data_IF_499666679734
#
_entry.id   IF_499666679734
#
_cell.length_a   1.000
_cell.length_b   1.000
_cell.length_c   1.000
_cell.angle_alpha   90.00
_cell.angle_beta   90.00
_cell.angle_gamma   90.00
#
_symmetry.space_group_name_H-M   'P 1'
#
loop_
_entity.id
_entity.type
_entity.pdbx_description
1 polymer ?
#
# COMPACT_ATOMS: atom_id res chain seq x y z
N UNK A 1 9.67 -14.35 35.24
CA UNK A 1 10.02 -14.20 33.91
C UNK A 1 10.37 -12.45 33.52
N UNK A 2 11.24 -12.16 33.55
CA UNK A 2 10.96 -10.53 32.59
C UNK A 2 10.79 -10.45 31.45
N UNK A 3 9.58 -10.27 31.03
CA UNK A 3 9.20 -10.18 29.92
C UNK A 3 10.66 -9.59 29.07
N UNK A 4 11.26 -9.98 28.06
CA UNK A 4 12.01 -9.93 26.92
C UNK A 4 11.36 -8.39 26.18
N UNK A 5 12.28 -7.04 26.41
CA UNK A 5 11.21 -6.35 25.45
C UNK A 5 11.12 -6.71 24.19
N UNK A 6 10.68 -7.34 23.44
CA UNK A 6 10.13 -7.68 22.54
C UNK A 6 10.47 -6.05 21.44
N UNK A 7 11.45 -6.37 20.72
CA UNK A 7 12.50 -5.32 20.03
C UNK A 7 11.30 -4.71 19.19
N UNK A 8 11.40 -2.84 19.39
CA UNK A 8 10.65 -2.13 18.25
C UNK A 8 11.37 -2.60 16.84
N UNK A 9 10.61 -3.71 16.51
CA UNK A 9 11.40 -4.11 14.76
C UNK A 9 10.28 -2.82 14.32
N UNK A 10 11.74 -1.99 13.74
CA UNK A 10 12.13 -0.87 13.02
C UNK A 10 12.00 -1.25 11.60
N UNK A 11 11.03 -1.46 10.92
CA UNK A 11 10.53 -1.50 9.56
C UNK A 11 10.61 -0.15 8.82
N UNK A 12 12.08 1.02 9.11
CA UNK A 12 11.81 2.49 9.18
C UNK A 12 13.59 2.53 8.01
N UNK A 13 12.97 2.56 7.00
CA UNK A 13 13.11 3.70 5.52
C UNK A 13 14.76 3.00 5.50
N UNK A 14 15.77 3.27 6.12
CA UNK A 14 17.33 3.10 5.37
C UNK A 14 18.19 1.53 6.12
N UNK A 15 17.13 0.28 6.13
CA UNK A 15 17.98 -0.70 6.32
C UNK A 15 17.24 -1.36 5.24
N UNK A 16 18.36 -2.65 4.23
CA UNK A 16 18.27 -3.54 3.12
C UNK A 16 16.99 -4.25 3.55
N UNK A 17 16.89 -4.70 4.84
CA UNK A 17 15.65 -5.49 5.79
C UNK A 17 14.18 -4.91 5.01
N UNK A 18 14.08 -3.53 5.04
CA UNK A 18 12.86 -2.91 4.65
C UNK A 18 12.83 -2.96 3.64
N UNK A 19 13.27 -2.55 2.61
CA UNK A 19 12.95 -3.69 0.86
C UNK A 19 12.83 -4.93 1.04
N UNK A 20 13.39 -5.65 1.86
CA UNK A 20 12.90 -7.35 1.50
C UNK A 20 11.50 -7.47 1.80
N UNK A 21 11.41 -6.76 3.66
CA UNK A 21 9.91 -6.95 3.78
C UNK A 21 8.82 -5.81 3.14
N UNK A 22 8.84 -4.95 2.31
CA UNK A 22 8.12 -4.68 1.52
C UNK A 22 7.94 -5.23 0.03
N UNK A 23 9.26 -5.69 -0.56
CA UNK A 23 8.75 -6.71 -1.42
C UNK A 23 7.98 -7.41 -1.54
N UNK A 24 7.80 -8.37 0.39
CA UNK A 24 7.33 -9.65 0.46
C UNK A 24 5.95 -9.17 0.75
N UNK A 25 5.72 -8.20 1.55
CA UNK A 25 4.24 -7.87 1.30
C UNK A 25 3.53 -7.54 0.06
N UNK A 26 4.23 -6.74 -0.46
CA UNK A 26 3.89 -6.31 -2.10
C UNK A 26 3.58 -7.71 -3.02
N UNK A 27 4.29 -8.93 -2.78
CA UNK A 27 4.44 -9.72 -3.24
C UNK A 27 3.69 -10.91 -2.85
N UNK A 28 2.69 -10.45 -1.60
CA UNK A 28 1.71 -11.36 -0.95
C UNK A 28 0.83 -10.90 -1.87
N UNK A 29 0.67 -9.48 -1.47
CA UNK A 29 -0.55 -8.61 -2.14
C UNK A 29 -0.85 -9.18 -3.60
N UNK A 30 0.30 -9.63 -4.58
CA UNK A 30 -0.06 -9.71 -5.81
C UNK A 30 -0.81 -11.01 -5.79
N UNK A 31 0.04 -12.00 -5.15
CA UNK A 31 -0.34 -13.14 -4.74
C UNK A 31 -2.08 -13.36 -4.85
N UNK A 32 -2.30 -12.76 -3.29
CA UNK A 32 -3.65 -12.91 -3.37
C UNK A 32 -4.75 -11.37 -3.29
N UNK A 33 -4.96 -11.77 -4.52
CA UNK A 33 -5.80 -10.26 -5.26
C UNK A 33 -6.59 -10.79 -4.36
N UNK A 34 -7.58 -11.33 -3.95
CA UNK A 34 -9.24 -11.07 -3.47
C UNK A 34 -9.01 -11.02 -2.32
N UNK A 35 -7.88 -11.29 -1.05
CA UNK A 35 -7.56 -10.82 0.11
C UNK A 35 -7.22 -9.33 0.32
N UNK A 36 -6.06 -9.12 -0.68
CA UNK A 36 -5.85 -7.77 -0.87
C UNK A 36 -7.10 -6.58 -1.39
N UNK A 37 -7.99 -7.20 -1.79
CA UNK A 37 -9.34 -5.92 -2.32
C UNK A 37 -9.50 -6.09 -0.35
N UNK A 38 -10.19 -7.12 -0.05
CA UNK A 38 -10.71 -6.81 1.55
C UNK A 38 -9.77 -6.68 2.62
N UNK A 39 -8.31 -6.35 2.64
CA UNK A 39 -7.24 -5.43 3.25
C UNK A 39 -7.17 -4.10 3.16
N UNK A 40 -7.50 -3.75 2.14
CA UNK A 40 -7.46 -2.34 1.58
C UNK A 40 -8.93 -1.87 1.27
N UNK A 41 -10.30 -2.32 1.82
CA UNK A 41 -11.98 -2.03 1.58
C UNK A 41 -11.60 -1.11 2.62
N UNK A 42 -12.79 -0.32 2.52
CA UNK A 42 -12.89 0.44 3.74
C UNK A 42 -14.20 -0.82 4.35
N UNK A 43 -14.02 -0.37 5.77
CA UNK A 43 -15.06 -1.55 6.73
C UNK A 43 -16.11 -1.04 6.90
N UNK A 44 -16.58 0.03 6.71
CA UNK A 44 -17.82 1.11 6.87
C UNK A 44 -18.23 0.74 5.69
N UNK A 45 -18.04 0.95 4.47
CA UNK A 45 -19.01 0.74 3.02
C UNK A 45 -18.88 -0.84 2.98
N UNK A 46 -18.28 -1.77 3.34
CA UNK A 46 -18.11 -3.38 3.33
C UNK A 46 -19.60 -3.66 4.52
N UNK A 47 -19.23 -3.59 5.26
CA UNK A 47 -20.13 -3.86 6.61
C UNK A 47 -21.87 -3.56 6.29
N UNK A 48 -21.76 -2.20 5.38
CA UNK A 48 -23.09 -2.16 4.83
C UNK A 48 -23.19 -2.95 3.99
N UNK A 49 -22.87 -3.06 2.65
CA UNK A 49 -22.80 -3.99 1.81
C UNK A 49 -23.34 -5.75 2.63
N UNK A 50 -22.33 -5.88 3.12
CA UNK A 50 -22.83 -7.29 3.41
C UNK A 50 -23.89 -7.58 4.77
N UNK A 51 -24.13 -6.58 5.14
CA UNK A 51 -24.63 -6.71 6.88
C UNK A 51 -24.12 -7.18 8.00
N UNK A 52 -22.93 -6.80 7.94
CA UNK A 52 -21.90 -7.44 9.02
C UNK A 52 -21.83 -5.76 10.13
N UNK A 53 -21.68 -6.39 11.65
CA UNK A 53 -20.73 -5.09 12.54
C UNK A 53 -19.78 -5.02 12.05
N UNK A 54 -19.76 -3.03 12.25
CA UNK A 54 -18.01 -2.99 12.41
C UNK A 54 -16.93 -3.22 13.33
N UNK A 55 -16.97 -4.06 14.17
CA UNK A 55 -16.80 -5.12 15.01
C UNK A 55 -16.14 -6.31 14.13
N UNK A 56 -17.18 -6.81 13.52
CA UNK A 56 -16.56 -8.19 12.97
C UNK A 56 -16.11 -7.94 11.94
N UNK A 57 -15.84 -6.95 11.23
CA UNK A 57 -15.28 -6.65 10.09
C UNK A 57 -13.46 -6.51 10.71
N UNK A 58 -13.19 -5.64 11.62
CA UNK A 58 -11.95 -5.20 12.39
C UNK A 58 -11.37 -6.57 12.63
N UNK A 59 -11.99 -7.54 13.20
CA UNK A 59 -11.67 -9.03 13.74
C UNK A 59 -11.41 -9.71 12.11
N UNK A 60 -11.63 -9.44 11.29
CA UNK A 60 -11.68 -10.29 10.26
C UNK A 60 -10.14 -9.59 9.51
N UNK A 61 -10.02 -8.08 9.52
CA UNK A 61 -8.78 -7.31 9.24
C UNK A 61 -8.17 -8.15 9.79
N UNK A 62 -7.83 -8.02 11.18
CA UNK A 62 -6.77 -8.93 12.14
C UNK A 62 -6.04 -10.09 11.22
N UNK A 63 -7.10 -10.75 11.09
CA UNK A 63 -6.90 -12.14 10.29
C UNK A 63 -5.88 -11.36 9.08
N UNK A 64 -6.38 -10.58 8.35
CA UNK A 64 -5.43 -10.75 7.01
C UNK A 64 -4.40 -9.91 7.47
N UNK A 65 -3.84 -9.01 8.03
CA UNK A 65 -3.03 -8.67 8.72
C UNK A 65 -1.87 -9.74 9.40
N UNK A 66 -2.21 -10.86 10.16
CA UNK A 66 -1.96 -12.15 10.26
C UNK A 66 -0.98 -12.58 9.15
N UNK A 67 -1.83 -12.93 8.31
CA UNK A 67 -1.24 -13.66 7.03
C UNK A 67 -0.11 -12.32 6.20
N UNK A 68 -0.61 -11.43 6.51
CA UNK A 68 0.24 -10.39 5.62
C UNK A 68 1.79 -10.63 6.37
N UNK A 69 1.51 -10.68 8.24
CA UNK A 69 2.71 -11.15 8.89
C UNK A 69 3.65 -12.48 8.46
N UNK A 70 2.64 -13.53 8.26
CA UNK A 70 2.90 -15.07 8.14
C UNK A 70 4.29 -14.89 6.83
N UNK A 71 3.56 -14.17 6.17
CA UNK A 71 4.43 -14.07 4.90
C UNK A 71 5.78 -12.88 4.88
N UNK A 72 5.74 -12.04 5.56
CA UNK A 72 7.24 -11.47 5.56
C UNK A 72 7.69 -12.20 7.04
N UNK A 73 7.61 -12.55 7.72
CA UNK A 73 8.44 -12.90 9.09
C UNK A 73 8.81 -14.49 9.37
N UNK A 74 8.10 -15.50 8.69
CA UNK A 74 7.94 -16.95 9.01
C UNK A 74 9.56 -17.07 8.10
N UNK A 75 10.14 -16.12 6.82
CA UNK A 75 11.37 -16.47 6.36
C UNK A 75 12.03 -15.49 6.26
N UNK A 76 12.17 -14.55 7.09
CA UNK A 76 12.78 -13.72 7.50
C UNK A 76 14.27 -13.83 7.46
N UNK A 77 14.99 -12.89 5.91
CA UNK A 77 16.40 -13.14 6.03
C UNK A 77 17.34 -12.75 7.87
N UNK A 78 16.83 -12.16 8.69
CA UNK A 78 17.15 -11.86 9.81
C UNK A 78 16.70 -13.15 11.10
N UNK A 79 17.46 -14.02 11.56
CA UNK A 79 17.27 -15.39 12.03
C UNK A 79 16.95 -14.73 13.38
N UNK A 80 17.34 -13.80 13.91
CA UNK A 80 16.39 -13.22 15.45
C UNK A 80 14.84 -12.45 15.05
N UNK A 81 15.20 -12.39 14.51
CA UNK A 81 13.29 -11.47 13.70
C UNK A 81 12.81 -13.20 13.52
N UNK A 82 12.89 -14.10 12.40
CA UNK A 82 12.44 -15.28 12.76
C UNK A 82 12.31 -15.90 13.75
N UNK A 83 13.10 -15.85 14.52
CA UNK A 83 13.02 -16.88 15.93
C UNK A 83 11.75 -15.80 16.71
N UNK A 84 12.06 -14.49 16.81
CA UNK A 84 11.24 -14.01 17.57
C UNK A 84 9.83 -13.80 17.03
N UNK A 85 9.17 -13.70 15.38
CA UNK A 85 8.11 -14.42 14.90
C UNK A 85 7.23 -15.60 15.26
N UNK A 86 8.21 -17.08 15.02
CA UNK A 86 8.02 -17.73 15.72
C UNK A 86 7.76 -18.18 16.96
N UNK A 87 7.67 -17.60 17.82
CA UNK A 87 7.21 -17.10 19.49
C UNK A 87 6.40 -16.27 19.58
N UNK A 88 5.89 -15.00 19.14
CA UNK A 88 5.11 -14.44 19.31
C UNK A 88 4.93 -13.60 18.00
N UNK A 89 3.59 -14.80 17.15
CA UNK A 89 3.44 -14.19 15.45
C UNK A 89 2.52 -13.13 15.81
N UNK A 90 1.81 -13.09 17.01
CA UNK A 90 0.06 -11.88 17.01
C UNK A 90 0.97 -10.28 16.99
N UNK A 91 2.41 -10.53 17.93
CA UNK A 91 2.65 -9.15 18.24
C UNK A 91 3.46 -8.37 16.57
N UNK A 92 3.30 -9.11 15.71
CA UNK A 92 3.94 -8.66 14.28
C UNK A 92 2.85 -8.33 13.32
N UNK A 93 1.23 -7.99 13.96
CA UNK A 93 0.54 -7.55 13.22
C UNK A 93 0.67 -6.00 13.02
N UNK A 94 1.13 -5.86 14.58
CA UNK A 94 1.08 -4.00 14.47
C UNK A 94 1.73 -3.42 13.27
N UNK A 95 3.56 -3.96 13.58
CA UNK A 95 4.48 -3.23 12.63
C UNK A 95 3.76 -3.47 11.33
N UNK A 96 3.48 -4.47 11.29
CA UNK A 96 2.71 -4.69 9.95
C UNK A 96 1.82 -3.20 9.32
N UNK A 97 0.56 -3.15 10.13
CA UNK A 97 -0.01 -1.96 10.10
C UNK A 97 0.68 -0.42 10.00
N UNK A 98 1.82 -0.46 11.07
CA UNK A 98 2.34 0.76 10.94
C UNK A 98 3.31 1.08 9.86
N UNK A 99 3.92 -0.68 9.35
CA UNK A 99 4.48 -0.19 8.14
C UNK A 99 3.98 0.13 6.89
N UNK A 100 2.17 -0.02 6.69
CA UNK A 100 1.33 -0.36 5.87
C UNK A 100 0.78 1.50 5.75
N UNK A 101 0.67 2.11 6.73
CA UNK A 101 0.42 3.50 7.25
C UNK A 101 1.38 4.27 6.34
N UNK A 102 2.75 3.94 6.80
CA UNK A 102 4.08 4.78 6.08
C UNK A 102 4.15 4.73 4.60
N UNK A 103 3.86 3.22 4.01
CA UNK A 103 3.71 3.25 2.82
C UNK A 103 2.74 4.04 2.25
N UNK A 104 1.49 4.11 2.56
CA UNK A 104 0.11 5.24 2.66
C UNK A 104 0.53 6.81 2.03
N UNK A 105 1.27 7.34 3.18
CA UNK A 105 1.86 8.36 3.56
C UNK A 105 2.71 8.62 2.44
N UNK A 106 3.77 7.59 2.38
CA UNK A 106 4.73 7.68 1.22
C UNK A 106 3.98 8.35 -0.40
N UNK A 107 3.01 7.22 -0.54
CA UNK A 107 2.38 6.85 -1.97
C UNK A 107 1.28 8.64 -1.75
N UNK A 108 0.67 8.92 -0.97
CA UNK A 108 0.00 9.85 -1.16
C UNK A 108 0.56 11.10 -1.23
N UNK A 109 2.22 12.01 -0.04
CA UNK A 109 2.90 12.38 -0.83
C UNK A 109 3.91 12.88 -1.80
N UNK A 110 3.76 11.51 -2.51
CA UNK A 110 4.38 11.44 -4.18
C UNK A 110 2.94 11.66 -4.99
N UNK A 111 2.44 11.53 -5.05
CA UNK A 111 1.08 11.48 -5.32
C UNK A 111 0.74 13.25 -5.69
N UNK A 112 0.75 13.84 -4.81
CA UNK A 112 0.70 15.49 -4.81
C UNK A 112 1.65 15.79 -5.35
N UNK A 113 2.93 15.46 -5.88
CA UNK A 113 4.22 15.89 -7.18
C UNK A 113 3.65 15.35 -8.34
N UNK A 114 2.32 14.40 -8.34
CA UNK A 114 1.61 14.72 -9.53
C UNK A 114 0.44 14.96 -10.15
N UNK A 115 -0.18 16.40 -9.26
CA UNK A 115 -1.59 17.47 -9.60
C UNK A 115 -2.56 16.13 -9.34
N UNK A 116 -3.63 16.63 -9.31
CA UNK A 116 -5.00 16.04 -8.83
C UNK A 116 -5.24 15.60 -9.79
N UNK A 117 -5.28 15.90 -11.46
CA UNK A 117 -5.50 15.48 -12.71
C UNK A 117 -5.02 13.95 -12.79
N UNK A 118 -3.19 13.93 -12.31
CA UNK A 118 -2.55 13.05 -13.09
C UNK A 118 -2.56 11.90 -11.97
N UNK A 119 -2.62 12.38 -10.83
CA UNK A 119 -2.59 11.07 -9.46
C UNK A 119 -3.87 10.19 -9.63
N UNK A 120 -4.67 10.10 -10.34
CA UNK A 120 -5.79 9.53 -11.06
C UNK A 120 -5.27 8.42 -12.40
N UNK A 121 -4.15 8.74 -13.29
CA UNK A 121 -4.11 8.14 -14.53
C UNK A 121 -2.95 6.97 -13.99
N UNK A 122 -3.28 5.94 -14.83
CA UNK A 122 -2.24 4.87 -14.74
C UNK A 122 -0.98 4.98 -14.97
N UNK A 123 0.05 3.87 -14.75
CA UNK A 123 1.89 4.38 -14.98
C UNK A 123 1.88 4.09 -16.58
N UNK A 124 0.89 3.40 -17.44
CA UNK A 124 0.72 3.29 -18.88
C UNK A 124 0.60 4.65 -18.96
N UNK A 125 -0.14 5.30 -18.90
CA UNK A 125 -0.75 6.49 -19.30
C UNK A 125 0.27 7.64 -19.44
N UNK A 126 0.74 7.96 -17.77
CA UNK A 126 1.49 8.25 -17.73
C UNK A 126 3.08 7.78 -18.31
N UNK A 127 3.30 7.31 -19.20
CA UNK A 127 4.47 6.83 -19.37
C UNK A 127 4.34 6.83 -21.19
N UNK A 128 3.36 6.90 -21.32
CA UNK A 128 2.98 7.57 -22.73
C UNK A 128 3.14 9.15 -22.95
N UNK A 129 3.41 10.01 -21.76
CA UNK A 129 3.60 11.72 -21.82
C UNK A 129 5.00 11.49 -21.41
N UNK A 130 6.12 12.32 -22.45
CA UNK A 130 7.54 12.20 -22.07
C UNK A 130 7.90 13.43 -20.78
N UNK A 131 6.54 13.85 -20.50
CA UNK A 131 7.31 14.72 -19.39
C UNK A 131 6.86 13.97 -18.24
N UNK A 132 5.58 13.27 -18.42
CA UNK A 132 5.57 12.64 -17.29
C UNK A 132 6.25 11.08 -16.99
N UNK A 133 6.83 10.47 -17.85
CA UNK A 133 7.94 9.39 -18.04
C UNK A 133 9.23 10.08 -17.11
N UNK A 134 9.44 11.12 -17.41
CA UNK A 134 10.68 11.74 -16.88
C UNK A 134 10.37 12.20 -15.15
N UNK A 135 9.44 12.20 -14.56
CA UNK A 135 8.30 12.42 -13.33
C UNK A 135 8.54 10.96 -12.55
N UNK A 136 7.70 10.13 -13.91
CA UNK A 136 7.87 8.74 -13.42
C UNK A 136 8.83 7.58 -12.57
N UNK A 137 9.93 8.30 -14.11
CA UNK A 137 11.10 7.63 -13.46
C UNK A 137 12.11 8.14 -12.31
N UNK A 138 11.56 9.38 -11.88
CA UNK A 138 12.17 10.17 -10.80
C UNK A 138 11.66 9.29 -9.36
N UNK A 139 10.22 9.12 -9.07
CA UNK A 139 9.17 8.50 -8.71
C UNK A 139 9.94 7.24 -8.22
N UNK A 140 10.26 6.34 -9.41
CA UNK A 140 10.53 5.07 -8.83
C UNK A 140 11.88 4.94 -8.38
N UNK A 141 12.72 5.75 -9.36
CA UNK A 141 14.29 5.61 -8.11
C UNK A 141 13.87 5.64 -6.61
N UNK A 142 13.35 6.85 -5.99
CA UNK A 142 12.70 7.38 -4.75
C UNK A 142 12.25 6.43 -4.02
N UNK A 143 10.93 5.66 -4.64
CA UNK A 143 10.05 4.72 -4.33
C UNK A 143 9.61 3.53 -5.40
N UNK A 144 10.46 2.66 -5.51
CA UNK A 144 10.03 1.48 -6.48
C UNK A 144 8.87 1.16 -6.62
N UNK A 145 8.53 0.98 -5.52
CA UNK A 145 7.24 0.41 -5.07
C UNK A 145 6.27 1.01 -5.28
N UNK A 146 6.21 2.14 -5.85
CA UNK A 146 4.82 3.04 -6.41
C UNK A 146 4.28 2.27 -6.96
N UNK A 147 4.31 1.72 -8.00
CA UNK A 147 3.60 1.47 -9.61
C UNK A 147 2.71 0.81 -8.94
N UNK A 148 3.45 -0.79 -7.91
CA UNK A 148 2.69 -1.57 -7.77
C UNK A 148 1.61 -1.31 -6.48
N UNK A 149 1.70 -0.20 -5.69
CA UNK A 149 0.96 0.64 -4.71
C UNK A 149 -0.41 1.20 -5.32
N UNK A 150 0.40 1.98 -6.33
CA UNK A 150 -0.87 2.69 -7.08
C UNK A 150 -1.62 1.43 -8.04
N UNK A 151 -1.37 0.34 -8.33
CA UNK A 151 -2.30 -0.73 -8.85
C UNK A 151 -3.04 -0.98 -8.13
N UNK A 152 -2.80 -0.75 -6.41
CA UNK A 152 -3.90 -1.43 -5.75
C UNK A 152 -4.95 -0.26 -5.30
N UNK A 153 -4.14 0.89 -4.75
CA UNK A 153 -4.71 1.66 -4.05
C UNK A 153 -5.41 3.72 -5.75
N UNK A 154 -5.35 3.52 -6.78
CA UNK A 154 -5.30 4.47 -7.42
C UNK A 154 -6.61 4.90 -7.54
N UNK A 155 -7.89 3.96 -7.44
CA UNK A 155 -9.54 4.09 -7.36
C UNK A 155 -9.79 3.74 -5.92
N UNK A 156 -8.92 3.94 -4.84
CA UNK A 156 -9.40 4.20 -3.43
C UNK A 156 -8.88 5.25 -2.84
N UNK A 157 -10.09 6.11 -3.09
CA UNK A 157 -9.84 7.63 -2.31
C UNK A 157 -9.92 7.44 -0.83
N UNK A 158 -10.07 6.47 0.09
CA UNK A 158 -9.24 6.52 1.34
C UNK A 158 -8.02 5.93 1.12
N UNK A 159 -7.09 5.61 -0.06
CA UNK A 159 -6.14 5.32 0.19
C UNK A 159 -4.69 6.88 -1.10
N UNK A 160 -6.16 6.80 -2.08
CA UNK A 160 -5.37 7.85 -3.15
C UNK A 160 -6.37 9.16 -3.36
N UNK A 161 -6.18 10.04 -1.87
CA UNK A 161 -6.95 11.53 -1.20
C UNK A 161 -6.33 12.62 -2.58
N UNK A 162 -5.36 12.51 -3.40
CA UNK A 162 -5.00 13.18 -4.23
C UNK A 162 -5.98 13.13 -5.79
N UNK A 163 -6.02 11.94 -6.05
CA UNK A 163 -7.29 11.83 -6.71
C UNK A 163 -8.45 12.58 -6.94
N UNK A 164 -8.77 13.40 -7.32
CA UNK A 164 -10.24 13.56 -7.96
C UNK A 164 -10.69 13.36 -9.01
N UNK A 165 -12.12 12.30 -8.77
CA UNK A 165 -12.93 11.94 -9.84
C UNK A 165 -13.64 13.22 -10.75
N UNK A 166 -13.94 14.48 -10.03
CA UNK A 166 -14.39 15.38 -10.61
C UNK A 166 -13.81 16.13 -11.91
N UNK A 167 -12.61 15.70 -12.26
CA UNK A 167 -11.69 16.18 -13.73
C UNK A 167 -11.64 15.18 -14.64
N UNK A 168 -11.49 14.05 -14.24
CA UNK A 168 -11.35 12.92 -15.44
C UNK A 168 -12.18 13.27 -16.76
N UNK A 169 -13.41 13.69 -16.86
CA UNK A 169 -14.26 13.84 -18.01
C UNK A 169 -14.27 15.31 -18.44
N UNK A 170 -13.22 15.98 -18.25
CA UNK A 170 -13.09 17.20 -18.50
C UNK A 170 -11.91 17.74 -19.16
N UNK A 171 -10.64 16.83 -18.60
CA UNK A 171 -9.61 16.98 -18.88
C UNK A 171 -9.16 16.29 -20.16
N UNK A 172 -9.81 15.49 -20.15
CA UNK A 172 -9.87 14.58 -22.34
C UNK A 172 -10.58 15.13 -23.17
N UNK A 173 -11.82 16.36 -22.91
CA UNK A 173 -12.38 17.52 -22.99
C UNK A 173 -11.17 18.13 -23.59
N UNK A 174 -10.67 18.74 -22.81
CA UNK A 174 -9.59 20.05 -23.32
C UNK A 174 -9.14 20.22 -23.60
N UNK A 175 -7.75 18.43 -23.49
CA UNK A 175 -6.99 17.89 -24.40
C UNK A 175 -7.50 17.93 -25.97
N UNK A 176 -8.66 17.10 -25.81
CA UNK A 176 -9.64 17.24 -27.79
C UNK A 176 -9.69 18.35 -28.22
N UNK A 177 -9.73 19.02 -27.48
CA UNK A 177 -9.62 21.26 -27.93
C UNK A 177 -8.47 21.87 -28.52
N UNK A 178 -7.42 21.16 -28.13
CA UNK A 178 -6.34 21.88 -28.83
C UNK A 178 -5.85 21.26 -30.12
N UNK A 179 -6.23 20.14 -30.69
CA UNK A 179 -6.18 19.43 -32.11
C UNK A 179 -7.60 19.66 -32.68
N UNK A 180 -8.06 20.84 -33.04
CA UNK A 180 -8.81 21.21 -33.75
C UNK A 180 -8.81 23.06 -34.35
#
# INVERSE_FOLDING_TARGET
TPVERIPKIQCDNKDTNICACTAQLISWCKTYPDTHIKLFSNSHQEAVNEGWWHQQMSTQKEVYFQQVADAVFTHNHNPHIQQLYAQYPSVFVKPIKSHFQLLCKKYNDTNKTLSSSRACLTAIELRERPEMKRLLDKILDTFPWWEDLHSFWRTNLSYNTVCSTANLSQDFATEAQQYF
#
